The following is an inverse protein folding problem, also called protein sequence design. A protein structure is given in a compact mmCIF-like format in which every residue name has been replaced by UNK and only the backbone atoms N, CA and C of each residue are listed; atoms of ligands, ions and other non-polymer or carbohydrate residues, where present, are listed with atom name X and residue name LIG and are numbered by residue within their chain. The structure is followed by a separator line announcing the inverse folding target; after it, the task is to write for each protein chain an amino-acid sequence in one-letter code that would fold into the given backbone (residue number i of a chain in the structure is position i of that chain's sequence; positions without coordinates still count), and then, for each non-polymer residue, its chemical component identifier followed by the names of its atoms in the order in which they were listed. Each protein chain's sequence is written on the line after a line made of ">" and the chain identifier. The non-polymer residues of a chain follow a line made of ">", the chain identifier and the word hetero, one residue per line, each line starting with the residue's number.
data_IF_696767415666
#
_entry.id   IF_696767415666
#
_cell.length_a   1.000
_cell.length_b   1.000
_cell.length_c   1.000
_cell.angle_alpha   90.00
_cell.angle_beta   90.00
_cell.angle_gamma   90.00
#
_symmetry.space_group_name_H-M   'P 1'
#
loop_
_entity.id
_entity.type
_entity.pdbx_description
1 polymer ?
#
# COMPACT_ATOMS: atom_id res chain seq x y z
N UNK A 1 9.97 -19.53 16.25
CA UNK A 1 9.12 -19.11 15.07
C UNK A 1 8.38 -18.10 14.85
N UNK A 2 8.99 -16.81 14.47
CA UNK A 2 8.55 -15.73 14.11
C UNK A 2 7.00 -16.33 13.16
N UNK A 3 6.11 -15.54 12.67
CA UNK A 3 4.89 -15.61 11.81
C UNK A 3 5.40 -15.38 10.46
N UNK A 4 6.17 -14.49 10.00
CA UNK A 4 6.69 -13.99 8.71
C UNK A 4 7.39 -15.78 7.88
N UNK A 5 8.48 -16.06 9.05
CA UNK A 5 8.95 -17.48 9.24
C UNK A 5 8.38 -18.50 8.90
N UNK A 6 7.08 -18.58 9.79
CA UNK A 6 6.38 -19.37 9.31
C UNK A 6 5.55 -19.53 8.34
N UNK A 7 4.84 -18.38 7.58
CA UNK A 7 4.06 -18.31 6.46
C UNK A 7 5.00 -18.39 5.34
N UNK A 8 6.49 -18.21 5.38
CA UNK A 8 7.47 -18.43 4.53
C UNK A 8 7.75 -20.02 4.22
N UNK A 9 7.59 -20.99 5.28
CA UNK A 9 7.78 -22.31 5.42
C UNK A 9 6.51 -23.45 4.52
N UNK A 10 5.39 -22.57 5.22
CA UNK A 10 3.95 -23.36 4.38
C UNK A 10 4.02 -22.73 3.48
N UNK A 11 4.51 -21.55 2.66
CA UNK A 11 4.26 -21.50 1.01
C UNK A 11 5.21 -22.27 0.47
N UNK A 12 6.59 -22.46 1.17
CA UNK A 12 7.57 -23.18 0.55
C UNK A 12 7.00 -24.80 0.23
N UNK A 13 6.19 -25.25 1.23
CA UNK A 13 5.26 -26.44 1.70
C UNK A 13 4.33 -26.22 0.26
N UNK A 14 3.64 -25.54 0.47
CA UNK A 14 2.64 -25.69 -0.80
C UNK A 14 3.43 -25.55 -1.96
N UNK A 15 4.14 -24.97 -2.49
CA UNK A 15 4.95 -24.91 -3.66
C UNK A 15 5.30 -26.12 -3.74
N UNK A 16 6.34 -27.17 -3.28
CA UNK A 16 6.90 -28.56 -3.38
C UNK A 16 5.76 -29.46 -2.69
N UNK A 17 4.84 -28.96 -2.62
CA UNK A 17 3.71 -30.03 -2.45
C UNK A 17 3.52 -30.84 -1.21
N UNK A 18 4.49 -30.71 -0.20
CA UNK A 18 5.05 -31.40 1.20
C UNK A 18 4.07 -31.09 2.24
N UNK A 19 2.84 -32.12 2.53
CA UNK A 19 2.35 -32.47 3.64
C UNK A 19 2.90 -32.06 4.86
N UNK A 20 4.25 -33.01 4.74
CA UNK A 20 4.94 -33.13 5.89
C UNK A 20 5.18 -31.92 6.93
N UNK A 21 5.80 -30.73 6.03
CA UNK A 21 6.58 -29.30 5.93
C UNK A 21 5.31 -28.94 6.34
N UNK A 22 4.16 -28.93 5.56
CA UNK A 22 3.20 -27.88 5.72
C UNK A 22 1.92 -28.16 7.32
N UNK A 23 2.16 -29.68 7.65
CA UNK A 23 1.82 -30.11 8.83
C UNK A 23 2.82 -29.48 9.87
N UNK A 24 3.49 -28.81 10.11
CA UNK A 24 5.12 -28.57 10.87
C UNK A 24 4.60 -27.54 10.72
N UNK A 25 4.48 -26.56 9.94
CA UNK A 25 4.03 -25.01 9.67
C UNK A 25 3.08 -24.79 10.66
N UNK A 26 2.09 -25.71 10.63
CA UNK A 26 0.51 -25.67 11.27
C UNK A 26 0.15 -26.11 12.03
N UNK A 27 1.42 -26.60 12.87
CA UNK A 27 1.63 -27.06 14.67
C UNK A 27 1.00 -26.36 15.19
N UNK A 28 -0.10 -26.25 16.18
CA UNK A 28 -0.80 -25.29 16.91
C UNK A 28 -0.07 -24.37 18.43
N UNK A 29 1.14 -25.17 18.51
CA UNK A 29 2.38 -24.47 19.31
C UNK A 29 2.77 -23.69 18.79
N UNK A 30 3.10 -24.24 17.42
CA UNK A 30 4.17 -23.34 16.60
C UNK A 30 3.20 -22.01 16.26
N UNK A 31 1.45 -22.14 15.57
CA UNK A 31 0.44 -20.75 15.52
C UNK A 31 0.84 -20.15 17.03
N UNK A 32 0.80 -20.44 17.91
CA UNK A 32 -0.51 -19.85 19.32
C UNK A 32 1.60 -18.64 19.93
N UNK A 33 2.66 -19.34 19.50
CA UNK A 33 3.38 -18.45 19.62
C UNK A 33 3.89 -17.51 18.51
N UNK A 34 3.78 -17.57 17.46
CA UNK A 34 3.52 -16.86 16.24
C UNK A 34 2.71 -15.87 16.60
N UNK A 35 0.89 -16.03 16.65
CA UNK A 35 0.39 -15.08 17.11
C UNK A 35 0.56 -14.06 18.37
N UNK A 36 1.57 -14.46 18.85
CA UNK A 36 1.99 -13.38 19.89
C UNK A 36 2.75 -12.09 19.42
N UNK A 37 3.49 -12.57 18.58
CA UNK A 37 4.21 -11.22 17.53
C UNK A 37 3.57 -10.70 16.99
N UNK A 38 3.79 -9.36 16.95
CA UNK A 38 3.30 -8.34 16.24
C UNK A 38 3.37 -8.27 14.39
N UNK A 39 2.54 -8.32 13.75
CA UNK A 39 2.18 -8.58 12.41
C UNK A 39 2.57 -7.64 11.60
N UNK A 40 3.74 -7.38 10.59
CA UNK A 40 3.87 -6.11 9.44
C UNK A 40 5.17 -6.08 9.47
N UNK A 41 5.36 -6.86 7.85
CA UNK A 41 6.76 -6.01 7.50
C UNK A 41 6.70 -4.93 6.95
N UNK A 42 7.17 -3.61 8.02
CA UNK A 42 7.33 -2.22 7.90
C UNK A 42 7.08 -1.82 5.97
N UNK A 43 8.52 -2.41 5.20
CA UNK A 43 8.98 -2.12 3.90
C UNK A 43 7.64 -2.50 3.06
N UNK A 44 7.25 -3.61 3.10
CA UNK A 44 6.34 -4.34 1.45
C UNK A 44 4.93 -3.13 1.43
N UNK A 45 4.49 -2.89 2.61
CA UNK A 45 3.58 -1.56 2.24
C UNK A 45 3.53 -0.45 1.30
N UNK A 46 5.49 -0.12 1.12
CA UNK A 46 5.41 1.17 0.92
C UNK A 46 6.21 0.36 -1.10
N UNK A 47 5.94 -0.98 -1.50
CA UNK A 47 6.31 -1.51 -2.67
C UNK A 47 5.43 -0.64 -3.54
N UNK A 48 4.33 -0.53 -3.76
CA UNK A 48 2.80 0.25 -4.28
C UNK A 48 3.77 1.54 -5.04
N UNK A 49 4.04 2.22 -3.63
CA UNK A 49 4.61 3.64 -3.98
C UNK A 49 5.93 3.27 -4.68
N UNK A 50 6.89 2.65 -4.68
CA UNK A 50 8.28 2.52 -5.06
C UNK A 50 7.72 2.23 -6.47
N UNK A 51 6.53 1.36 -7.16
CA UNK A 51 6.56 0.84 -8.40
C UNK A 51 5.49 1.74 -9.01
N UNK A 52 4.92 2.01 -8.66
CA UNK A 52 4.13 3.27 -9.38
C UNK A 52 4.82 4.75 -9.50
N UNK A 53 5.35 4.92 -8.72
CA UNK A 53 6.34 6.32 -8.69
C UNK A 53 7.59 6.07 -9.75
N UNK A 54 8.57 5.17 -9.44
CA UNK A 54 9.66 4.29 -10.10
C UNK A 54 9.25 4.31 -12.17
N UNK A 55 7.78 3.93 -12.50
CA UNK A 55 7.32 3.54 -13.54
C UNK A 55 6.79 4.65 -14.38
N UNK A 56 5.89 5.43 -13.39
CA UNK A 56 5.48 7.16 -14.18
C UNK A 56 6.74 7.62 -14.07
N UNK A 57 8.16 8.06 -13.64
CA UNK A 57 8.93 8.50 -13.45
C UNK A 57 10.14 8.21 -15.13
N UNK A 58 10.22 7.21 -15.23
CA UNK A 58 10.74 6.63 -16.41
C UNK A 58 10.01 6.72 -17.38
N UNK A 59 8.51 6.68 -17.94
CA UNK A 59 8.13 6.99 -18.69
C UNK A 59 7.56 8.50 -18.78
N UNK A 60 6.83 9.74 -18.10
CA UNK A 60 6.71 10.54 -18.32
C UNK A 60 8.29 11.46 -18.64
N UNK A 61 9.04 11.14 -18.24
CA UNK A 61 10.67 11.99 -18.38
C UNK A 61 11.15 11.37 -19.93
N UNK A 62 10.84 9.94 -20.63
CA UNK A 62 11.46 9.48 -21.57
C UNK A 62 10.41 10.30 -22.66
N UNK A 63 9.43 10.39 -22.35
CA UNK A 63 8.06 10.97 -23.07
C UNK A 63 8.76 12.45 -23.59
N UNK A 64 8.81 13.23 -22.81
CA UNK A 64 9.31 14.55 -22.61
C UNK A 64 10.88 14.47 -23.17
N UNK A 65 11.54 13.94 -23.15
CA UNK A 65 13.07 13.56 -23.73
C UNK A 65 12.89 13.33 -25.35
N UNK A 66 11.91 12.28 -25.69
CA UNK A 66 11.46 12.20 -26.70
C UNK A 66 11.16 13.06 -28.00
N UNK A 67 9.97 13.75 -27.21
CA UNK A 67 9.44 14.81 -27.60
C UNK A 67 10.12 16.19 -27.90
N UNK A 68 11.35 16.29 -27.53
CA UNK A 68 12.25 17.54 -27.53
C UNK A 68 13.15 17.21 -28.23
N UNK A 69 14.05 15.89 -27.94
CA UNK A 69 14.82 15.21 -29.12
C UNK A 69 13.88 15.31 -30.36
N UNK A 70 12.95 14.47 -30.83
CA UNK A 70 11.67 14.69 -31.92
C UNK A 70 11.96 16.33 -32.77
N UNK A 71 12.05 17.15 -31.63
CA UNK A 71 11.66 18.51 -32.27
C UNK A 71 13.13 18.92 -32.92
N UNK A 72 14.11 18.53 -32.48
CA UNK A 72 15.51 18.86 -32.60
C UNK A 72 15.81 20.07 -32.32
N UNK A 73 15.64 19.62 -30.73
CA UNK A 73 15.78 21.00 -29.87
C UNK A 73 17.32 20.43 -29.27
N UNK A 74 17.32 21.88 -28.91
CA UNK A 74 19.17 21.51 -28.23
C UNK A 74 19.04 21.09 -26.49
N UNK A 75 20.15 20.23 -26.33
CA UNK A 75 20.02 19.18 -24.97
C UNK A 75 20.00 20.10 -24.33
N UNK A 76 20.91 21.12 -23.80
CA UNK A 76 20.18 22.09 -22.86
C UNK A 76 18.68 22.35 -22.45
N UNK A 77 18.03 22.99 -23.78
CA UNK A 77 16.78 22.91 -23.80
C UNK A 77 15.78 21.44 -22.89
N UNK A 78 16.07 20.78 -23.71
CA UNK A 78 15.92 18.76 -23.12
C UNK A 78 16.44 18.61 -21.44
N UNK A 79 17.13 18.67 -21.38
CA UNK A 79 17.61 18.77 -20.07
C UNK A 79 17.00 19.88 -18.93
N UNK A 80 16.50 21.25 -19.32
CA UNK A 80 15.65 21.76 -18.40
C UNK A 80 14.03 21.52 -18.84
N UNK A 81 14.04 20.94 -19.60
CA UNK A 81 12.08 20.57 -19.40
C UNK A 81 11.91 19.15 -18.90
N UNK A 82 13.29 18.17 -18.72
CA UNK A 82 13.62 17.07 -18.52
C UNK A 82 13.14 17.00 -16.87
N UNK A 83 14.15 17.89 -16.71
CA UNK A 83 14.42 18.05 -15.00
C UNK A 83 12.55 19.12 -14.53
N UNK A 84 12.66 19.75 -15.20
CA UNK A 84 10.85 20.77 -14.92
C UNK A 84 10.00 19.60 -14.26
N UNK A 85 9.90 18.98 -15.69
CA UNK A 85 8.70 17.73 -15.63
C UNK A 85 9.13 16.68 -14.37
N UNK A 86 10.13 16.71 -13.87
CA UNK A 86 10.76 15.91 -13.28
C UNK A 86 10.30 16.39 -11.52
N UNK A 87 10.36 17.59 -11.57
CA UNK A 87 10.99 18.36 -10.25
C UNK A 87 8.64 18.77 -9.68
N UNK A 88 7.87 18.34 -11.35
CA UNK A 88 6.61 19.13 -11.45
C UNK A 88 5.75 17.95 -11.15
N UNK A 89 6.22 16.91 -11.59
CA UNK A 89 5.01 15.51 -11.99
C UNK A 89 5.61 14.96 -10.53
N UNK A 90 6.74 14.86 -10.06
CA UNK A 90 7.16 14.15 -9.29
C UNK A 90 6.19 14.61 -7.57
N UNK A 91 6.67 16.02 -7.61
CA UNK A 91 5.87 17.00 -6.77
C UNK A 91 3.98 16.29 -6.86
N UNK A 92 3.73 16.21 -7.82
CA UNK A 92 2.16 16.23 -8.09
C UNK A 92 1.86 14.68 -7.34
N UNK A 93 2.51 13.64 -8.10
CA UNK A 93 2.34 12.20 -7.22
C UNK A 93 2.49 12.43 -5.89
N UNK A 94 3.07 12.87 -5.25
CA UNK A 94 3.82 13.23 -3.83
C UNK A 94 2.96 13.71 -3.11
N UNK A 95 2.35 14.78 -3.36
CA UNK A 95 0.81 15.57 -2.81
C UNK A 95 -0.34 14.52 -2.82
N UNK A 96 -0.32 14.17 -4.32
CA UNK A 96 -1.08 13.13 -4.55
C UNK A 96 -1.47 12.05 -4.02
N UNK A 97 -0.40 11.29 -3.63
CA UNK A 97 -0.21 9.85 -2.53
C UNK A 97 -0.82 9.98 -0.98
N UNK A 98 0.04 11.55 -0.73
CA UNK A 98 -0.10 12.02 0.62
C UNK A 98 -1.85 12.36 0.83
N UNK A 99 -2.65 13.17 0.23
CA UNK A 99 -3.91 13.42 0.07
C UNK A 99 -4.55 11.70 0.22
N UNK A 100 -4.15 11.17 -0.84
CA UNK A 100 -5.07 9.58 -0.90
C UNK A 100 -5.49 8.93 0.32
N UNK A 101 -3.84 8.39 0.92
CA UNK A 101 -3.71 7.60 2.12
C UNK A 101 -4.45 8.79 3.43
N UNK A 102 -4.31 10.01 3.09
CA UNK A 102 -4.62 10.62 4.58
C UNK A 102 -6.15 10.91 4.63
N UNK A 103 -6.81 10.78 3.42
CA UNK A 103 -8.25 10.61 3.16
C UNK A 103 -8.75 9.59 3.73
N UNK A 104 -8.15 8.33 3.71
CA UNK A 104 -8.67 6.84 4.13
C UNK A 104 -8.70 7.19 5.38
N UNK A 105 -7.71 7.55 5.90
CA UNK A 105 -7.29 7.56 7.56
C UNK A 105 -8.55 8.35 8.30
N UNK A 106 -8.05 9.42 7.52
CA UNK A 106 -9.45 10.78 8.27
C UNK A 106 -10.75 9.78 7.98
N UNK A 107 -11.44 9.22 6.79
CA UNK A 107 -12.32 8.58 6.45
C UNK A 107 -12.60 7.69 7.18
N UNK A 108 -11.78 6.63 8.23
CA UNK A 108 -11.37 5.47 9.37
C UNK A 108 -11.96 5.82 10.40
N UNK A 109 -11.42 7.09 10.79
CA UNK A 109 -11.39 7.71 12.20
C UNK A 109 -12.54 8.32 12.26
N UNK A 110 -12.97 8.89 11.56
CA UNK A 110 -14.59 9.46 11.51
C UNK A 110 -15.67 8.43 11.87
N UNK A 111 -15.65 6.94 10.95
CA UNK A 111 -16.50 6.08 10.89
C UNK A 111 -16.35 5.60 12.17
N UNK A 112 -14.89 5.26 12.42
CA UNK A 112 -14.38 4.98 14.13
C UNK A 112 -15.76 5.29 15.13
N UNK A 113 -15.30 6.45 14.61
CA UNK A 113 -15.73 7.74 16.31
C UNK A 113 -17.51 7.61 15.85
N UNK A 114 -18.01 7.75 14.80
CA UNK A 114 -19.17 7.39 14.66
C UNK A 114 -19.88 6.50 15.37
N UNK A 115 -18.89 5.02 14.89
CA UNK A 115 -19.64 3.44 15.41
C UNK A 115 -19.37 3.67 17.14
N UNK A 116 -18.06 4.24 17.54
CA UNK A 116 -17.65 4.58 19.11
C UNK A 116 -19.45 5.00 19.48
N UNK A 117 -19.27 5.93 19.62
CA UNK A 117 -21.02 6.52 19.84
C UNK A 117 -22.27 6.24 19.50
N UNK A 118 -22.43 5.43 18.41
CA UNK A 118 -23.70 4.48 18.61
C UNK A 118 -23.60 3.42 19.44
N UNK A 119 -22.31 2.46 19.64
CA UNK A 119 -22.25 1.39 20.92
C UNK A 119 -22.37 2.50 21.86
N UNK A 120 -22.39 3.33 22.58
CA UNK A 120 -22.06 4.17 23.91
C UNK A 120 -24.10 4.84 23.81
N UNK A 121 -24.48 5.11 22.91
CA UNK A 121 -25.95 5.92 22.79
C UNK A 121 -27.05 4.59 22.35
N UNK A 122 -26.78 3.88 21.44
CA UNK A 122 -27.79 2.76 20.71
C UNK A 122 -27.48 1.41 20.81
N UNK A 123 -26.71 1.24 22.23
CA UNK A 123 -26.23 -0.25 22.34
C UNK A 123 -27.21 -1.36 21.90
N UNK A 124 -28.65 -1.02 21.77
CA UNK A 124 -29.27 -2.18 21.71
C UNK A 124 -29.59 -2.79 20.06
N UNK A 125 -29.46 -1.51 19.09
CA UNK A 125 -29.57 -1.54 17.87
C UNK A 125 -28.45 -1.67 17.75
N UNK A 126 -27.03 -1.71 17.81
CA UNK A 126 -25.91 -1.95 17.41
C UNK A 126 -26.19 -3.87 17.82
N UNK A 127 -26.46 -4.13 18.63
CA UNK A 127 -25.87 -5.74 19.27
C UNK A 127 -27.18 -6.44 17.82
N UNK A 128 -28.16 -5.75 17.63
CA UNK A 128 -29.05 -6.11 16.69
C UNK A 128 -28.40 -6.05 15.60
N UNK A 129 -27.88 -5.36 14.98
CA UNK A 129 -26.50 -5.28 14.00
C UNK A 129 -25.68 -6.68 13.79
N UNK A 130 -25.05 -6.75 15.08
CA UNK A 130 -23.92 -8.08 15.04
C UNK A 130 -24.76 -9.04 14.76
N UNK A 131 -25.77 -9.30 15.35
CA UNK A 131 -26.62 -10.68 15.32
C UNK A 131 -27.32 -10.67 13.70
N UNK A 132 -27.41 -9.80 12.77
CA UNK A 132 -27.70 -9.77 11.59
C UNK A 132 -26.62 -9.85 10.84
N UNK A 133 -25.81 -9.81 11.19
CA UNK A 133 -24.26 -10.13 10.67
C UNK A 133 -24.22 -11.45 10.49
N UNK A 134 -23.80 -12.09 11.86
CA UNK A 134 -24.01 -13.53 11.94
C UNK A 134 -25.17 -14.34 11.28
N UNK A 135 -26.12 -13.84 11.10
CA UNK A 135 -27.05 -14.13 10.52
C UNK A 135 -26.78 -14.44 9.27
N UNK A 136 -26.02 -13.35 8.55
CA UNK A 136 -26.28 -13.19 7.06
C UNK A 136 -24.68 -14.23 6.86
N UNK A 137 -23.71 -14.27 7.55
CA UNK A 137 -22.46 -15.25 7.29
C UNK A 137 -23.28 -16.82 7.95
N UNK A 138 -24.37 -17.28 8.04
CA UNK A 138 -25.00 -18.02 7.85
C UNK A 138 -25.37 -19.43 9.25
N UNK A 139 -25.18 -18.50 9.98
CA UNK A 139 -25.39 -18.93 11.47
C UNK A 139 -26.68 -19.02 11.70
N UNK A 140 -27.03 -20.01 12.66
CA UNK A 140 -28.49 -20.32 13.00
C UNK A 140 -28.70 -19.35 13.82
N UNK A 141 -29.92 -19.12 13.74
CA UNK A 141 -30.59 -18.10 14.80
C UNK A 141 -29.89 -18.11 16.44
N UNK A 142 -29.93 -19.41 17.46
CA UNK A 142 -29.19 -19.16 18.62
C UNK A 142 -27.70 -19.23 18.22
N UNK A 143 -27.21 -19.70 17.45
CA UNK A 143 -25.70 -19.68 17.49
C UNK A 143 -25.47 -18.04 17.41
N UNK A 144 -25.97 -17.48 16.12
CA UNK A 144 -25.80 -15.83 16.00
C UNK A 144 -25.99 -14.61 17.98
N UNK A 145 -27.09 -15.62 18.08
CA UNK A 145 -27.26 -15.04 19.67
C UNK A 145 -26.34 -14.87 20.33
N UNK A 146 -25.22 -16.09 20.22
CA UNK A 146 -24.35 -16.79 21.82
C UNK A 146 -23.42 -16.13 21.41
N UNK A 147 -23.03 -15.86 19.98
CA UNK A 147 -22.09 -15.30 19.54
C UNK A 147 -21.83 -13.62 19.74
N UNK A 148 -23.16 -12.89 19.57
CA UNK A 148 -23.75 -11.46 19.99
C UNK A 148 -23.42 -11.20 21.09
N UNK A 149 -23.51 -12.26 22.08
CA UNK A 149 -23.56 -12.31 23.52
C UNK A 149 -22.18 -12.26 23.98
N UNK A 150 -21.51 -12.67 23.28
CA UNK A 150 -19.64 -13.05 23.94
C UNK A 150 -18.63 -11.85 23.13
N UNK A 151 -18.80 -11.36 21.72
CA UNK A 151 -18.55 -10.56 21.19
C UNK A 151 -19.24 -9.04 21.90
N UNK A 152 -20.28 -8.67 22.26
CA UNK A 152 -20.68 -7.28 22.77
C UNK A 152 -20.02 -7.47 24.04
N UNK A 153 -19.64 -8.23 24.98
CA UNK A 153 -18.64 -7.73 26.59
C UNK A 153 -17.68 -7.36 26.08
N UNK A 154 -16.87 -6.99 25.27
CA UNK A 154 -15.65 -6.27 25.55
C UNK A 154 -15.85 -5.30 23.83
N UNK A 155 -15.81 -4.40 25.05
CA UNK A 155 -16.31 -2.73 23.89
C UNK A 155 -15.08 -2.61 22.68
N UNK A 156 -14.34 -3.16 22.93
CA UNK A 156 -13.15 -2.68 21.20
C UNK A 156 -13.41 -3.88 20.21
N UNK A 157 -13.57 -5.32 20.63
CA UNK A 157 -14.04 -6.30 19.80
C UNK A 157 -15.02 -5.87 19.42
N UNK A 158 -16.00 -5.32 20.05
CA UNK A 158 -17.57 -5.21 19.63
C UNK A 158 -17.37 -3.93 18.29
N UNK A 159 -16.59 -2.97 18.23
CA UNK A 159 -16.17 -1.93 17.60
C UNK A 159 -15.37 -2.41 16.22
N UNK A 160 -14.46 -3.04 16.56
CA UNK A 160 -13.77 -3.65 15.51
C UNK A 160 -14.39 -4.83 14.61
N UNK A 161 -15.58 -5.45 14.92
CA UNK A 161 -16.23 -6.29 14.13
C UNK A 161 -17.02 -5.35 13.43
N UNK A 162 -17.64 -4.13 13.91
CA UNK A 162 -18.53 -2.97 13.47
C UNK A 162 -17.80 -2.79 12.06
N UNK A 163 -16.79 -2.18 12.59
CA UNK A 163 -16.04 -1.63 11.63
C UNK A 163 -15.92 -2.70 10.28
N UNK A 164 -15.14 -4.08 10.67
CA UNK A 164 -14.57 -4.83 9.55
C UNK A 164 -15.95 -5.01 8.73
N UNK A 165 -17.05 -6.04 9.51
CA UNK A 165 -17.72 -7.01 8.73
C UNK A 165 -19.35 -5.86 8.56
N UNK A 166 -19.45 -4.68 9.27
CA UNK A 166 -20.52 -3.66 8.72
C UNK A 166 -19.89 -3.06 7.48
N UNK A 167 -19.33 -2.07 7.97
CA UNK A 167 -18.91 -1.43 7.32
C UNK A 167 -17.61 -1.81 6.06
N UNK A 168 -17.17 -2.61 6.27
CA UNK A 168 -16.02 -3.30 4.84
C UNK A 168 -14.45 -2.20 5.23
N UNK A 169 -14.30 -1.80 6.35
CA UNK A 169 -13.42 -0.60 6.41
C UNK A 169 -12.16 -1.46 7.30
N UNK A 170 -11.19 -1.26 6.76
CA UNK A 170 -9.68 -2.00 7.61
C UNK A 170 -8.32 -0.44 7.81
N UNK A 171 -8.13 -0.66 9.03
CA UNK A 171 -7.24 1.06 9.22
C UNK A 171 -5.87 0.52 8.49
N UNK A 172 -5.62 1.39 7.34
CA UNK A 172 -4.67 1.35 6.49
C UNK A 172 -3.14 1.33 7.87
N UNK A 173 -1.98 0.62 7.56
CA UNK A 173 -0.99 0.84 8.43
C UNK A 173 -0.04 1.85 7.73
N UNK A 174 -0.48 2.35 6.89
CA UNK A 174 0.22 2.97 5.37
C UNK A 174 0.17 4.53 6.01
N UNK A 175 1.34 5.03 6.73
CA UNK A 175 2.00 6.31 6.67
C UNK A 175 1.81 7.56 5.66
N UNK A 176 0.95 8.35 5.62
CA UNK A 176 0.99 9.13 4.28
C UNK A 176 2.28 9.39 4.25
N UNK A 177 2.88 10.53 4.50
CA UNK A 177 4.27 11.51 4.74
C UNK A 177 4.90 10.24 3.69
N UNK A 178 5.39 9.20 4.32
CA UNK A 178 6.34 7.87 4.23
C UNK A 178 5.75 7.40 2.89
N UNK A 179 4.84 7.51 2.45
CA UNK A 179 4.19 7.23 1.37
C UNK A 179 4.38 7.86 0.44
N UNK A 180 4.18 8.78 0.74
CA UNK A 180 4.50 10.12 -0.74
C UNK A 180 5.71 10.74 -0.59
N UNK A 181 6.70 10.49 0.37
CA UNK A 181 8.41 10.62 -0.05
C UNK A 181 8.84 9.36 -0.93
N UNK A 182 8.41 8.61 -0.21
CA UNK A 182 8.54 7.28 -1.35
C UNK A 182 8.51 7.36 -2.52
N UNK A 183 6.94 7.68 -3.00
CA UNK A 183 6.24 7.72 -4.39
C UNK A 183 7.54 8.98 -5.02
N UNK A 184 8.14 10.15 -4.43
CA UNK A 184 8.73 11.24 -5.07
C UNK A 184 10.10 10.66 -5.17
N UNK A 185 10.70 10.34 -4.73
CA UNK A 185 11.95 9.83 -4.52
C UNK A 185 12.32 8.14 -5.36
N UNK A 186 11.09 7.40 -5.49
CA UNK A 186 11.38 6.91 -6.50
C UNK A 186 10.77 7.22 -8.22
N UNK A 187 10.25 7.91 -8.25
CA UNK A 187 9.63 8.96 -9.34
C UNK A 187 11.02 9.59 -9.99
N UNK A 188 11.69 10.15 -9.07
CA UNK A 188 12.89 11.21 -9.38
C UNK A 188 13.81 10.50 -9.28
N UNK A 189 14.16 8.80 -9.04
CA UNK A 189 15.18 8.44 -9.54
C UNK A 189 15.25 7.60 -10.49
N UNK A 190 14.25 7.19 -10.64
CA UNK A 190 13.53 6.50 -11.83
C UNK A 190 13.87 7.32 -13.43
N UNK A 191 13.15 8.52 -13.41
CA UNK A 191 12.72 9.78 -14.20
C UNK A 191 13.80 10.28 -14.48
N UNK A 192 15.35 10.27 -13.83
CA UNK A 192 16.76 10.19 -13.71
C UNK A 192 17.21 9.65 -14.94
N UNK A 193 16.54 8.37 -14.95
CA UNK A 193 17.45 7.11 -15.71
C UNK A 193 17.42 7.93 -17.68
N UNK A 194 16.36 8.13 -18.21
CA UNK A 194 16.39 8.95 -19.19
C UNK A 194 17.09 9.94 -19.21
N UNK A 195 17.30 11.11 -18.57
CA UNK A 195 18.29 12.17 -18.79
C UNK A 195 19.78 11.70 -18.26
N UNK A 196 20.04 10.51 -17.99
CA UNK A 196 21.86 10.45 -17.30
C UNK A 196 22.83 10.66 -19.38
N UNK A 197 22.25 10.34 -19.83
CA UNK A 197 22.51 10.59 -21.34
C UNK A 197 23.41 11.79 -21.36
N UNK A 198 22.18 12.45 -21.49
CA UNK A 198 21.89 14.56 -21.75
C UNK A 198 23.08 14.91 -20.45
N UNK A 199 22.93 14.43 -19.21
CA UNK A 199 23.76 15.03 -17.89
C UNK A 199 25.11 14.43 -18.22
N UNK A 200 25.79 13.62 -18.68
CA UNK A 200 26.83 13.14 -19.09
C UNK A 200 27.24 14.14 -19.84
N UNK A 201 26.53 14.29 -21.17
CA UNK A 201 26.96 15.00 -22.26
C UNK A 201 27.37 16.08 -22.11
N UNK A 202 26.78 16.90 -20.99
CA UNK A 202 27.37 18.42 -20.35
C UNK A 202 28.90 18.33 -20.36
N UNK A 203 29.61 16.93 -19.93
CA UNK A 203 31.27 17.19 -19.79
C UNK A 203 31.88 16.37 -20.40
N UNK A 204 31.12 15.25 -20.90
CA UNK A 204 31.80 14.99 -22.36
C UNK A 204 30.93 15.58 -23.78
N UNK A 205 31.53 15.65 -24.84
CA UNK A 205 31.18 15.61 -25.71
C UNK A 205 30.61 14.37 -26.56
N UNK A 206 29.21 14.23 -26.45
CA UNK A 206 27.98 13.14 -26.45
C UNK A 206 27.16 13.99 -28.31
N UNK A 207 27.24 13.31 -28.95
CA UNK A 207 26.82 14.07 -30.31
C UNK A 207 24.73 13.74 -29.83
N UNK A 208 24.57 14.41 -29.79
CA UNK A 208 22.50 14.76 -29.53
C UNK A 208 22.19 13.60 -29.74
N UNK A 209 22.03 13.05 -30.82
CA UNK A 209 21.34 11.60 -31.50
C UNK A 209 21.62 10.20 -31.05
N UNK A 210 23.50 10.30 -30.57
CA UNK A 210 23.65 9.43 -30.10
C UNK A 210 23.20 9.24 -28.52
N UNK A 211 23.22 10.29 -28.05
CA UNK A 211 22.42 10.78 -26.65
C UNK A 211 21.16 9.53 -26.41
N UNK A 212 20.08 10.15 -27.38
CA UNK A 212 18.79 9.36 -27.42
C UNK A 212 18.45 8.42 -27.80
N UNK A 213 19.30 7.44 -28.50
CA UNK A 213 19.81 5.57 -28.61
C UNK A 213 20.43 5.10 -27.06
N UNK A 214 21.23 5.83 -26.52
CA UNK A 214 21.59 5.72 -25.16
C UNK A 214 20.43 5.19 -24.53
N UNK A 215 19.79 6.53 -24.45
CA UNK A 215 18.69 6.72 -23.19
C UNK A 215 17.16 5.80 -23.43
N UNK A 216 17.00 5.53 -24.86
CA UNK A 216 15.72 4.42 -24.89
C UNK A 216 15.93 3.36 -24.63
#
# INVERSE_FOLDING_TARGET
>A
MSWNERLDKAREAYQNKDKTAAAKAHDPKVIIEAAKEEHGSEGNQYIGSVVYGGLDGVVTTFAAVSGVAGANLSPNILLIVGLANLLADGFSMAVGAYLSHKSELEYYEREEARELWELENYPEGEVAEIEAIYLRQGFALEEAKKMTEIVTKDKKRWLDIMMHEELGLVKSDIDPIRSSVTTFVAFALAGLIPLITYIVGLFTPIAANTGFFISA
#
